data_IF_166414324606
#
_entry.id   IF_166414324606
#
_cell.length_a   1.000
_cell.length_b   1.000
_cell.length_c   1.000
_cell.angle_alpha   90.00
_cell.angle_beta   90.00
_cell.angle_gamma   90.00
#
_symmetry.space_group_name_H-M   'P 1'
#
loop_
_entity.id
_entity.type
_entity.pdbx_description
1 polymer ?
#
# COMPACT_ATOMS: atom_id res chain seq x y z
N UNK A 1 20.93 9.54 -12.11
CA UNK A 1 20.12 9.12 -12.61
C UNK A 1 18.75 9.76 -12.30
N UNK A 2 18.16 10.25 -13.48
CA UNK A 2 16.87 10.49 -13.86
C UNK A 2 15.88 9.29 -13.04
N UNK A 3 15.20 10.04 -11.87
CA UNK A 3 14.35 9.17 -11.27
C UNK A 3 12.94 8.70 -12.32
N UNK A 4 12.91 7.28 -11.95
CA UNK A 4 12.27 6.81 -12.82
C UNK A 4 10.47 6.85 -11.97
N UNK A 5 9.46 7.72 -13.43
CA UNK A 5 8.49 8.06 -12.97
C UNK A 5 8.12 7.40 -12.44
N UNK A 6 7.26 6.72 -11.49
CA UNK A 6 6.14 5.95 -11.45
C UNK A 6 4.69 6.59 -10.90
N UNK A 7 4.24 5.97 -12.06
CA UNK A 7 2.72 6.31 -12.31
C UNK A 7 1.21 5.36 -11.55
N UNK A 8 0.77 6.15 -10.94
CA UNK A 8 -0.42 5.37 -9.74
C UNK A 8 -1.52 5.92 -9.52
N UNK A 9 -2.50 5.41 -9.70
CA UNK A 9 -3.73 6.20 -9.01
C UNK A 9 -4.03 5.39 -7.36
N UNK A 10 -4.07 6.20 -6.80
CA UNK A 10 -4.29 6.04 -5.10
C UNK A 10 -6.00 6.07 -4.82
N UNK A 11 -6.24 5.23 -4.67
CA UNK A 11 -7.93 4.93 -3.84
C UNK A 11 -8.31 5.01 -2.59
N UNK A 12 -9.24 5.20 -2.03
CA UNK A 12 -9.28 5.76 -0.53
C UNK A 12 -10.66 5.02 -0.42
N UNK A 13 -9.88 3.29 0.02
CA UNK A 13 -10.89 2.59 0.20
C UNK A 13 -11.57 1.91 2.33
N UNK A 14 -12.71 2.57 2.71
CA UNK A 14 -12.98 2.28 3.50
C UNK A 14 -13.19 1.21 4.31
N UNK A 15 -12.50 0.44 5.02
CA UNK A 15 -12.00 -0.89 5.57
C UNK A 15 -12.56 -0.50 6.83
N UNK A 16 -13.26 -1.38 7.93
CA UNK A 16 -13.83 -1.64 8.60
C UNK A 16 -13.64 -0.43 9.57
N UNK A 17 -12.91 0.50 10.75
CA UNK A 17 -12.66 1.37 11.27
C UNK A 17 -11.70 1.97 10.59
N UNK A 18 -11.07 2.01 9.71
CA UNK A 18 -9.85 3.26 8.93
C UNK A 18 -9.51 2.89 7.18
N UNK A 19 -8.99 3.37 6.92
CA UNK A 19 -8.89 4.08 5.17
C UNK A 19 -7.90 3.19 4.84
N UNK A 20 -8.07 2.44 4.23
CA UNK A 20 -6.85 1.40 3.39
C UNK A 20 -6.77 2.79 1.69
N UNK A 21 -5.14 2.73 1.80
CA UNK A 21 -5.34 3.42 0.74
C UNK A 21 -3.96 2.36 -0.25
N UNK A 22 -5.44 1.94 -1.26
CA UNK A 22 -5.17 1.03 -2.52
C UNK A 22 -3.98 1.74 -3.64
N UNK A 23 -3.17 1.93 -3.90
CA UNK A 23 -2.23 2.25 -5.16
C UNK A 23 -2.19 1.70 -6.01
N UNK A 24 -3.02 1.38 -7.40
CA UNK A 24 -2.92 0.67 -8.52
C UNK A 24 -1.80 1.14 -9.54
N UNK A 25 -1.16 0.86 -9.75
CA UNK A 25 0.48 1.30 -10.81
C UNK A 25 -0.06 1.24 -12.24
N UNK A 26 0.43 1.94 -12.87
CA UNK A 26 0.08 2.22 -14.50
C UNK A 26 1.21 2.01 -15.31
N UNK A 27 1.19 1.57 -16.26
CA UNK A 27 2.47 1.90 -17.07
C UNK A 27 3.41 0.73 -17.48
N UNK A 28 4.29 0.41 -16.86
CA UNK A 28 5.29 -0.58 -16.67
C UNK A 28 5.18 -1.32 -15.38
N UNK A 29 4.61 -1.00 -14.52
CA UNK A 29 4.17 -1.73 -13.46
C UNK A 29 2.83 -2.08 -13.50
N UNK A 30 1.84 -2.26 -14.41
CA UNK A 30 0.39 -2.35 -14.78
C UNK A 30 0.23 -3.78 -13.86
N UNK A 31 -0.60 -4.06 -13.07
CA UNK A 31 -1.58 -4.97 -12.05
C UNK A 31 -0.30 -5.63 -10.95
N UNK A 32 0.35 -4.45 -10.70
CA UNK A 32 1.26 -4.26 -9.65
C UNK A 32 -0.02 -3.44 -8.27
N UNK A 33 -0.49 -3.66 -7.44
CA UNK A 33 -1.18 -2.94 -6.31
C UNK A 33 -0.45 -3.34 -4.82
N UNK A 34 -0.78 -1.76 -4.34
CA UNK A 34 0.15 -1.98 -2.77
C UNK A 34 -0.55 -1.12 -2.04
N UNK A 35 -1.38 -2.10 -0.83
CA UNK A 35 -2.26 -1.55 0.00
C UNK A 35 -1.79 -1.29 1.52
N UNK A 36 -1.69 0.24 1.85
CA UNK A 36 -1.22 0.67 2.79
C UNK A 36 -2.38 0.94 3.86
N UNK A 37 -2.15 0.40 5.42
CA UNK A 37 -3.18 0.31 6.14
C UNK A 37 -2.18 1.92 7.52
N UNK A 38 -2.79 2.79 8.20
CA UNK A 38 -2.13 3.67 8.49
C UNK A 38 -2.77 3.38 10.09
N UNK A 39 -2.02 3.29 11.10
CA UNK A 39 -2.27 3.60 12.40
C UNK A 39 -1.92 4.87 13.60
N UNK A 40 -2.73 5.01 14.21
CA UNK A 40 -2.23 5.93 15.32
C UNK A 40 -1.56 5.44 16.21
N UNK A 41 -1.62 4.86 17.02
CA UNK A 41 -0.92 3.97 17.67
C UNK A 41 -0.66 2.44 17.34
N UNK A 42 0.70 2.14 18.40
CA UNK A 42 1.60 1.14 18.13
C UNK A 42 0.48 -0.59 18.00
N UNK A 43 -0.43 -0.19 19.21
CA UNK A 43 -1.24 -1.28 19.47
C UNK A 43 -2.22 -2.03 18.54
N UNK A 44 -2.56 -0.82 18.00
CA UNK A 44 -3.33 -1.20 16.69
C UNK A 44 -3.05 -1.71 15.77
N UNK A 45 -1.47 -0.94 15.27
CA UNK A 45 -0.90 -2.27 14.48
C UNK A 45 -0.79 -3.00 14.88
N UNK A 46 0.19 -3.72 15.96
CA UNK A 46 0.67 -4.74 16.33
C UNK A 46 -0.36 -5.92 16.46
N UNK A 47 -1.79 -5.55 16.47
CA UNK A 47 -3.00 -6.40 17.03
C UNK A 47 -3.92 -6.63 15.81
N UNK A 48 -3.18 -5.46 14.62
CA UNK A 48 -4.07 -5.51 12.78
C UNK A 48 -3.39 -6.67 12.27
N UNK A 49 -4.59 -7.28 11.70
CA UNK A 49 -4.57 -8.33 10.96
C UNK A 49 -5.46 -8.05 9.40
N UNK A 50 -4.55 -8.27 8.35
CA UNK A 50 -4.35 -8.10 7.13
C UNK A 50 -5.93 -8.89 6.31
N UNK A 51 -6.82 -8.41 5.53
CA UNK A 51 -7.48 -8.38 4.99
C UNK A 51 -7.24 -9.68 3.95
N UNK A 52 -8.12 -10.50 3.43
CA UNK A 52 -7.78 -11.62 2.44
C UNK A 52 -7.76 -11.07 1.57
N UNK A 53 -7.81 -9.93 1.12
CA UNK A 53 -7.40 -9.75 -0.49
C UNK A 53 -6.01 -8.97 -0.48
N UNK A 54 -5.73 -9.07 0.84
CA UNK A 54 -3.75 -9.03 0.85
C UNK A 54 -3.11 -9.92 0.35
N UNK A 55 -2.89 -10.19 -0.45
CA UNK A 55 -2.20 -11.50 -0.76
C UNK A 55 -0.48 -11.52 -0.21
N UNK A 56 0.20 -10.89 -0.10
CA UNK A 56 1.18 -10.79 0.18
C UNK A 56 1.81 -9.32 1.35
N UNK A 57 2.56 -9.94 2.43
CA UNK A 57 3.08 -8.80 3.64
C UNK A 57 4.59 -8.13 2.79
N UNK A 58 4.16 -7.33 2.78
CA UNK A 58 5.78 -6.38 2.44
C UNK A 58 6.14 -5.50 2.65
N UNK A 59 5.64 -4.96 3.78
CA UNK A 59 5.79 -3.79 5.07
C UNK A 59 7.47 -3.62 5.13
N UNK A 60 8.16 -4.62 5.10
CA UNK A 60 9.96 -4.47 5.63
C UNK A 60 10.62 -4.69 4.16
N UNK A 61 10.11 -4.78 2.95
CA UNK A 61 10.57 -4.52 1.63
C UNK A 61 10.68 -3.45 0.75
N UNK A 62 11.63 -3.05 0.45
CA UNK A 62 12.07 -1.68 -0.08
C UNK A 62 11.93 -2.15 -1.53
N UNK A 63 10.56 -1.62 -2.01
CA UNK A 63 9.66 -2.25 -3.31
C UNK A 63 10.10 -0.83 -4.25
N UNK A 64 9.77 0.23 -4.04
CA UNK A 64 9.68 1.34 -4.43
C UNK A 64 10.31 2.79 -3.93
N UNK A 65 11.43 3.05 -4.20
CA UNK A 65 11.99 4.57 -3.93
C UNK A 65 11.21 5.27 -4.18
N UNK A 66 10.11 6.06 -3.99
CA UNK A 66 10.08 7.53 -5.00
C UNK A 66 10.85 8.49 -4.31
N UNK A 67 11.76 8.98 -4.63
CA UNK A 67 11.96 10.31 -4.01
C UNK A 67 11.41 11.53 -4.84
#
# INVERSE_FOLDING_TARGET
MEGEVVHKIRYYYPYENQIAEMDVFQGELEGLVLIDFEFEIMEKKDSFKSPDFCLVEVTQENLLQVV
#
